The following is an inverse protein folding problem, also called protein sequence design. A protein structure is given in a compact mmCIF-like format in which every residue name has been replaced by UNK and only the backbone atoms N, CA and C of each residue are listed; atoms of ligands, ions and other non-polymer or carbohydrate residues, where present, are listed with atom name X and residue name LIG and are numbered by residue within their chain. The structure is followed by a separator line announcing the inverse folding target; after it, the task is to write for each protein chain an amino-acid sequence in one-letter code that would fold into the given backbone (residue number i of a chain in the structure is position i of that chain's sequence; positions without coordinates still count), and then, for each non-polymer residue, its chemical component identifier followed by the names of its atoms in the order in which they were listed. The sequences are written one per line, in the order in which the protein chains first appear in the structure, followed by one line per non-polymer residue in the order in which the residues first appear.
data_IF_185218466613
#
_entry.id   IF_185218466613
#
_cell.length_a   1.000
_cell.length_b   1.000
_cell.length_c   1.000
_cell.angle_alpha   90.00
_cell.angle_beta   90.00
_cell.angle_gamma   90.00
#
_symmetry.space_group_name_H-M   'P 1'
#
loop_
_entity.id
_entity.type
_entity.pdbx_description
1 polymer ?
#
# COMPACT_ATOMS: atom_id res chain seq x y z
N UNK A 1 -8.19 39.47 -20.93
CA UNK A 1 -9.03 38.58 -19.58
C UNK A 1 -8.77 39.86 -18.83
N UNK A 2 -9.78 39.89 -17.86
CA UNK A 2 -10.25 40.69 -17.08
C UNK A 2 -9.25 40.29 -15.45
N UNK A 3 -8.88 41.34 -14.77
CA UNK A 3 -8.73 40.91 -13.85
C UNK A 3 -8.86 39.93 -13.32
N UNK A 4 -10.35 40.06 -13.01
CA UNK A 4 -11.21 39.36 -12.03
C UNK A 4 -11.25 37.64 -12.40
N UNK A 5 -11.79 37.65 -14.16
CA UNK A 5 -11.57 36.24 -14.65
C UNK A 5 -10.34 35.71 -14.08
N UNK A 6 -9.56 36.10 -14.19
CA UNK A 6 -8.08 35.15 -13.73
C UNK A 6 -8.25 34.57 -12.27
N UNK A 7 -8.32 35.39 -11.42
CA UNK A 7 -8.36 35.08 -9.85
C UNK A 7 -9.63 34.05 -9.96
N UNK A 8 -10.76 34.09 -10.57
CA UNK A 8 -11.63 33.18 -10.44
C UNK A 8 -11.01 31.55 -10.95
N UNK A 9 -10.85 31.88 -12.12
CA UNK A 9 -10.05 30.48 -12.92
C UNK A 9 -9.02 30.07 -11.83
N UNK A 10 -8.33 30.77 -11.13
CA UNK A 10 -7.10 30.02 -10.35
C UNK A 10 -8.08 29.51 -9.07
N UNK A 11 -8.96 30.07 -8.52
CA UNK A 11 -9.54 29.67 -7.05
C UNK A 11 -10.06 28.45 -7.90
N UNK A 12 -11.00 28.15 -8.58
CA UNK A 12 -11.51 26.96 -9.42
C UNK A 12 -10.21 26.09 -9.30
N UNK A 13 -9.17 26.13 -9.83
CA UNK A 13 -7.84 25.21 -10.06
C UNK A 13 -7.63 25.09 -8.99
N UNK A 14 -7.15 26.43 -8.00
CA UNK A 14 -6.46 25.56 -6.52
C UNK A 14 -7.48 24.88 -5.95
N UNK A 15 -8.60 24.71 -5.69
CA UNK A 15 -10.45 24.33 -5.10
C UNK A 15 -10.00 23.17 -5.75
N UNK A 16 -10.26 22.74 -6.73
CA UNK A 16 -10.29 21.37 -7.51
C UNK A 16 -9.30 20.49 -6.88
N UNK A 17 -7.79 20.78 -7.35
CA UNK A 17 -6.90 20.32 -6.65
C UNK A 17 -6.60 20.05 -5.56
N UNK A 18 -6.94 20.95 -4.49
CA UNK A 18 -6.88 20.87 -3.12
C UNK A 18 -8.16 19.55 -2.37
N UNK A 19 -9.20 19.46 -3.04
CA UNK A 19 -10.10 18.69 -3.04
C UNK A 19 -9.48 17.24 -3.28
N UNK A 20 -9.38 17.22 -4.63
CA UNK A 20 -8.75 15.88 -4.91
C UNK A 20 -7.16 15.53 -4.54
N UNK A 21 -6.28 16.19 -3.75
CA UNK A 21 -5.82 15.73 -2.66
C UNK A 21 -6.23 15.23 -1.54
N UNK A 22 -6.89 16.09 -0.59
CA UNK A 22 -7.25 15.56 0.49
C UNK A 22 -8.11 14.59 -0.35
N UNK A 23 -9.23 14.18 -0.55
CA UNK A 23 -9.67 13.31 -1.32
C UNK A 23 -9.17 11.66 -1.53
N UNK A 24 -7.51 11.97 -2.02
CA UNK A 24 -7.09 10.71 -2.46
C UNK A 24 -6.18 10.55 -1.00
N UNK A 25 -5.89 11.45 -0.29
CA UNK A 25 -5.35 11.17 1.30
C UNK A 25 -6.46 10.45 2.20
N UNK A 26 -7.66 10.60 2.46
CA UNK A 26 -8.50 9.94 2.75
C UNK A 26 -8.84 8.88 2.34
N UNK A 27 -8.95 8.45 0.66
CA UNK A 27 -8.75 7.58 0.35
C UNK A 27 -7.85 6.59 0.59
N UNK A 28 -6.57 6.73 1.01
CA UNK A 28 -5.53 5.95 1.23
C UNK A 28 -5.20 5.85 2.48
N UNK A 29 -5.94 6.29 3.49
CA UNK A 29 -6.07 5.94 4.75
C UNK A 29 -7.34 5.29 5.40
N UNK A 30 -7.91 4.52 4.85
CA UNK A 30 -9.16 4.09 3.99
C UNK A 30 -8.70 2.62 3.96
N UNK A 31 -8.02 2.57 2.88
CA UNK A 31 -6.97 1.40 3.24
C UNK A 31 -6.45 0.45 4.08
N UNK A 32 -6.26 1.26 5.34
CA UNK A 32 -5.97 0.57 6.00
C UNK A 32 -7.07 -0.25 7.03
N UNK A 33 -6.29 -1.50 7.49
CA UNK A 33 -4.67 -2.19 7.61
C UNK A 33 -4.07 -2.96 6.29
N UNK A 34 -3.60 -3.10 6.35
CA UNK A 34 -2.73 -4.19 5.11
C UNK A 34 -3.34 -5.33 5.46
N UNK A 35 -3.76 -6.12 4.69
CA UNK A 35 -3.38 -7.94 4.86
C UNK A 35 -4.92 -8.97 4.36
N UNK A 36 -4.93 -9.56 5.48
CA UNK A 36 -5.97 -10.48 5.29
C UNK A 36 -5.93 -11.62 4.32
N UNK A 37 -6.15 -11.08 3.15
CA UNK A 37 -6.10 -12.43 1.94
C UNK A 37 -5.20 -12.00 0.53
N UNK A 38 -4.62 -12.83 0.25
CA UNK A 38 -4.07 -12.78 -0.87
C UNK A 38 -4.70 -11.67 -2.00
N UNK A 39 -5.88 -11.86 -2.14
CA UNK A 39 -6.45 -10.77 -3.11
C UNK A 39 -7.09 -9.82 -2.66
N UNK A 40 -7.31 -9.34 -1.36
CA UNK A 40 -7.06 -7.49 -0.93
C UNK A 40 -5.84 -7.04 -0.82
N UNK A 41 -4.15 -7.57 -0.63
CA UNK A 41 -3.57 -7.26 -0.65
C UNK A 41 -3.05 -7.04 -2.40
N UNK A 42 -3.61 -7.87 -3.07
CA UNK A 42 -3.63 -7.30 -4.41
C UNK A 42 -4.67 -6.47 -5.13
N UNK A 43 -5.27 -5.89 -4.67
CA UNK A 43 -6.42 -4.88 -4.67
C UNK A 43 -5.73 -3.53 -4.10
N UNK A 44 -5.19 -3.78 -2.89
CA UNK A 44 -4.52 -2.39 -2.61
C UNK A 44 -3.27 -1.87 -3.24
N UNK A 45 -2.52 -3.40 -4.00
CA UNK A 45 -1.70 -3.22 -4.53
C UNK A 45 -1.82 -2.47 -6.02
N UNK A 46 -2.89 -2.56 -6.23
CA UNK A 46 -3.63 -1.80 -7.73
C UNK A 46 -3.88 -0.74 -7.60
N UNK A 47 -4.44 -0.53 -6.19
CA UNK A 47 -5.32 1.05 -5.85
C UNK A 47 -3.88 2.07 -5.64
N UNK A 48 -3.00 1.45 -4.86
CA UNK A 48 -1.69 2.50 -4.62
C UNK A 48 -0.52 2.54 -5.76
N UNK A 49 -0.47 1.88 -7.02
CA UNK A 49 -0.20 1.48 -8.60
C UNK A 49 -1.02 2.83 -9.54
N UNK A 50 -2.44 2.89 -9.63
CA UNK A 50 -3.41 3.42 -9.94
C UNK A 50 -3.12 5.13 -9.17
N UNK A 51 -3.20 4.95 -8.04
CA UNK A 51 -2.71 6.72 -7.67
C UNK A 51 -1.05 7.20 -7.61
N UNK A 52 -0.60 6.24 -7.75
CA UNK A 52 0.58 6.83 -8.30
C UNK A 52 0.52 7.27 -9.89
N UNK A 53 0.16 7.04 -10.36
CA UNK A 53 0.07 6.80 -11.58
C UNK A 53 -1.00 8.37 -11.66
N UNK A 54 -1.89 8.53 -11.53
CA UNK A 54 -2.96 9.76 -11.00
C UNK A 54 -2.14 10.96 -10.81
N UNK A 55 -1.25 10.54 -9.57
CA UNK A 55 -0.55 11.78 -9.06
C UNK A 55 0.70 11.92 -10.25
N UNK A 56 1.36 10.77 -10.90
CA UNK A 56 2.23 12.02 -11.61
C UNK A 56 1.61 12.70 -13.01
N UNK A 57 0.55 11.66 -13.43
CA UNK A 57 -0.30 12.59 -14.64
C UNK A 57 -0.51 14.26 -14.37
N UNK A 58 -1.43 14.21 -12.73
CA UNK A 58 -1.83 15.56 -12.26
C UNK A 58 -0.44 16.71 -11.58
N UNK A 59 0.88 16.03 -11.34
CA UNK A 59 2.09 16.75 -11.39
C UNK A 59 1.97 18.29 -12.04
N UNK A 60 1.71 18.16 -13.30
CA UNK A 60 2.27 19.23 -14.06
C UNK A 60 0.99 20.40 -13.21
N UNK A 61 -0.08 19.90 -13.49
CA UNK A 61 -1.27 20.93 -13.44
C UNK A 61 -1.14 21.53 -11.66
N UNK A 62 -0.31 20.58 -11.08
CA UNK A 62 -0.18 21.27 -9.98
C UNK A 62 1.07 22.92 -9.79
N UNK A 63 2.03 21.92 -10.40
CA UNK A 63 3.22 22.79 -10.64
C UNK A 63 2.51 24.32 -11.40
N UNK A 64 1.61 24.11 -12.38
CA UNK A 64 1.16 25.39 -12.77
C UNK A 64 0.23 26.05 -12.17
N UNK A 65 -0.70 25.73 -11.64
CA UNK A 65 -1.50 26.33 -10.83
C UNK A 65 -1.17 26.90 -9.25
N UNK A 66 0.12 26.05 -9.07
CA UNK A 66 1.03 26.77 -8.36
C UNK A 66 1.72 28.13 -8.62
N UNK A 67 2.18 27.76 -9.65
CA UNK A 67 3.42 28.88 -10.81
C UNK A 67 2.48 30.38 -10.83
N UNK A 68 1.03 29.93 -11.31
CA UNK A 68 -0.23 30.79 -11.84
C UNK A 68 -0.54 31.65 -10.20
N UNK A 69 -0.41 31.09 -9.10
CA UNK A 69 -0.51 31.60 -7.97
C UNK A 69 0.24 32.61 -7.50
N UNK A 70 1.51 31.89 -7.67
CA UNK A 70 2.68 32.56 -7.87
C UNK A 70 3.01 34.27 -8.32
N UNK A 71 2.59 34.08 -9.89
CA UNK A 71 2.46 35.07 -10.71
C UNK A 71 1.65 35.90 -10.53
N UNK A 72 0.17 35.62 -10.31
CA UNK A 72 -0.63 36.73 -9.44
C UNK A 72 -0.52 37.68 -8.28
N UNK A 73 0.03 36.69 -8.05
CA UNK A 73 0.70 37.53 -6.48
C UNK A 73 1.76 38.63 -6.39
N UNK A 74 2.80 38.70 -7.39
CA UNK A 74 3.76 39.51 -8.21
C UNK A 74 2.86 40.38 -8.99
N UNK A 75 2.06 40.19 -9.81
CA UNK A 75 1.73 41.02 -10.85
C UNK A 75 1.14 42.17 -9.77
N UNK A 76 0.34 41.90 -9.12
CA UNK A 76 -0.67 42.60 -8.04
C UNK A 76 -0.03 43.15 -6.99
N UNK A 77 1.07 43.24 -6.91
CA UNK A 77 2.16 43.24 -5.60
C UNK A 77 1.27 42.85 -4.27
N UNK A 78 0.84 41.78 -3.94
CA UNK A 78 0.01 41.28 -2.98
C UNK A 78 0.94 40.22 -2.40
N UNK A 79 1.94 40.36 -2.61
CA UNK A 79 3.18 39.93 -1.54
C UNK A 79 3.32 40.03 -0.11
N UNK A 80 3.27 39.16 0.79
CA UNK A 80 3.54 40.26 2.08
C UNK A 80 5.22 40.91 2.08
N UNK A 81 4.88 42.14 2.36
CA UNK A 81 6.06 43.53 1.73
C UNK A 81 6.86 43.04 3.15
N UNK A 82 8.36 42.79 2.79
CA UNK A 82 9.27 42.32 3.65
C UNK A 82 9.88 43.27 3.59
N UNK A 83 9.04 44.53 4.46
CA UNK A 83 9.88 45.84 4.89
C UNK A 83 9.82 46.86 3.94
N UNK A 84 8.66 47.43 3.81
CA UNK A 84 9.29 49.32 3.56
C UNK A 84 7.92 50.11 3.95
N UNK A 85 8.42 50.69 4.88
CA UNK A 85 7.72 51.77 5.25
C UNK A 85 7.68 53.12 4.62
N UNK A 86 7.08 53.11 3.62
CA UNK A 86 7.14 54.50 2.81
C UNK A 86 5.88 54.84 3.16
N UNK A 87 5.52 55.81 4.65
CA UNK A 87 4.76 56.69 4.64
C UNK A 87 5.18 57.84 3.57
N UNK A 88 4.14 58.27 3.20
CA UNK A 88 3.54 59.73 2.20
C UNK A 88 3.08 58.97 1.02
N UNK A 89 1.98 58.78 0.87
CA UNK A 89 0.86 59.62 -0.24
C UNK A 89 -0.59 58.94 0.23
N UNK A 90 -1.55 59.89 0.55
CA UNK A 90 -3.34 59.17 0.77
C UNK A 90 -3.97 59.40 -0.24
N UNK A 91 -3.40 58.42 -1.40
CA UNK A 91 -4.82 57.69 -2.44
C UNK A 91 -6.41 57.22 -2.09
N UNK A 92 -6.79 58.49 -1.97
CA UNK A 92 -8.32 57.63 -0.95
C UNK A 92 -9.62 57.64 -2.04
N UNK A 93 -9.46 57.37 -2.99
CA UNK A 93 -10.27 56.69 -4.08
C UNK A 93 -10.31 55.83 -4.89
N UNK A 94 -9.67 54.47 -4.19
CA UNK A 94 -9.47 53.23 -4.24
C UNK A 94 -8.89 52.21 -3.45
N UNK A 95 -9.86 52.67 -2.29
CA UNK A 95 -9.49 52.00 -1.03
C UNK A 95 -10.29 50.31 -0.88
N UNK A 96 -11.27 50.30 -2.06
CA UNK A 96 -12.07 49.44 -1.96
C UNK A 96 -12.14 48.27 -2.46
N UNK A 97 -11.28 48.85 -3.59
CA UNK A 97 -11.22 47.81 -5.06
C UNK A 97 -9.73 47.34 -4.62
N UNK A 98 -8.48 48.30 -3.97
CA UNK A 98 -7.33 47.54 -3.24
C UNK A 98 -7.73 46.98 -2.36
N UNK A 99 -8.87 46.84 -1.60
CA UNK A 99 -9.13 45.98 0.00
C UNK A 99 -9.05 44.44 -0.68
N UNK A 100 -10.31 44.18 -1.55
CA UNK A 100 -10.63 43.59 -2.17
C UNK A 100 -9.52 42.55 -2.90
N UNK A 101 -8.91 43.09 -3.73
CA UNK A 101 -7.61 42.76 -4.52
C UNK A 101 -6.74 42.19 -3.37
N UNK A 102 -6.63 42.96 -2.32
CA UNK A 102 -5.81 42.24 -1.16
C UNK A 102 -6.17 40.85 -0.68
N UNK A 103 -7.63 41.03 -0.31
CA UNK A 103 -8.55 39.65 0.62
C UNK A 103 -8.24 38.45 -0.39
N UNK A 104 -8.38 38.65 -1.87
CA UNK A 104 -8.26 38.00 -2.68
C UNK A 104 -6.66 37.17 -3.06
N UNK A 105 -5.96 38.12 -3.15
CA UNK A 105 -4.54 37.82 -2.81
C UNK A 105 -3.91 36.59 -1.53
N UNK A 106 -4.52 36.90 -0.16
CA UNK A 106 -4.39 36.46 0.71
C UNK A 106 -5.19 34.83 0.58
N UNK A 107 -6.09 34.84 -0.18
CA UNK A 107 -6.65 33.76 -0.13
C UNK A 107 -5.91 32.57 -1.19
N UNK A 108 -5.52 33.09 -2.50
CA UNK A 108 -4.56 32.69 -3.19
C UNK A 108 -3.46 32.17 -2.25
N UNK A 109 -2.68 33.01 -1.87
CA UNK A 109 -1.52 32.55 -1.48
C UNK A 109 -1.78 31.52 -0.35
N UNK A 110 -3.10 31.41 0.62
CA UNK A 110 -3.09 30.37 1.85
C UNK A 110 -3.56 29.15 1.17
N UNK A 111 -4.31 29.25 -0.17
CA UNK A 111 -4.89 27.88 -0.76
C UNK A 111 -3.74 27.49 -1.54
N UNK A 112 -2.99 28.56 -1.97
CA UNK A 112 -1.09 27.90 -2.77
C UNK A 112 -0.68 27.28 -1.72
N UNK A 113 -0.74 27.63 -0.61
CA UNK A 113 0.59 27.27 0.26
C UNK A 113 0.11 25.48 0.75
N UNK A 114 -1.42 26.01 1.47
CA UNK A 114 -2.51 24.25 1.22
C UNK A 114 -1.82 23.52 0.09
N UNK A 115 -2.03 23.77 -0.74
CA UNK A 115 -2.15 22.93 -2.12
C UNK A 115 -0.52 22.35 -1.64
N UNK A 116 0.17 22.88 -1.50
CA UNK A 116 1.75 22.47 -1.84
C UNK A 116 1.71 21.68 -0.50
N UNK A 117 1.40 22.02 0.75
CA UNK A 117 1.38 20.82 1.64
C UNK A 117 0.68 19.53 1.63
N UNK A 118 -0.41 20.00 1.50
CA UNK A 118 -1.24 18.12 0.92
C UNK A 118 -0.89 17.82 0.56
N UNK A 119 -0.10 18.18 -1.12
CA UNK A 119 0.56 17.41 -2.13
C UNK A 119 1.35 16.62 -1.68
N UNK A 120 2.53 17.23 -0.68
CA UNK A 120 3.42 16.52 -0.77
C UNK A 120 3.13 15.84 0.59
N UNK A 121 2.28 16.04 1.42
CA UNK A 121 1.83 14.90 2.20
C UNK A 121 1.00 13.81 1.89
N UNK A 122 0.21 13.65 0.72
CA UNK A 122 0.11 12.80 0.03
C UNK A 122 0.98 11.88 -0.76
N UNK A 123 2.55 12.48 -1.13
CA UNK A 123 2.97 11.96 -1.76
C UNK A 123 3.47 10.93 -1.05
N UNK A 124 3.77 11.46 0.32
CA UNK A 124 4.83 10.89 1.64
C UNK A 124 3.80 9.67 1.90
N UNK A 125 2.84 10.37 2.10
CA UNK A 125 1.74 8.66 2.37
C UNK A 125 1.66 7.89 1.44
N UNK A 126 1.78 8.22 0.47
CA UNK A 126 1.78 6.89 -0.64
C UNK A 126 3.41 6.48 -0.86
N UNK A 127 4.24 7.06 -1.12
CA UNK A 127 5.47 6.05 -0.98
C UNK A 127 6.18 5.04 0.10
N UNK A 128 5.53 5.62 1.79
CA UNK A 128 5.25 4.98 2.78
C UNK A 128 4.68 3.79 2.44
N UNK A 129 3.32 3.94 1.98
CA UNK A 129 2.26 2.55 2.04
C UNK A 129 2.61 1.74 0.79
N UNK A 130 3.13 2.76 -0.38
CA UNK A 130 3.51 1.67 -1.40
C UNK A 130 4.90 0.65 -0.93
N UNK A 131 5.76 1.17 -0.49
CA UNK A 131 6.71 -0.03 0.42
C UNK A 131 5.90 -1.32 1.24
N UNK A 132 5.27 -0.61 2.31
CA UNK A 132 4.36 -1.64 2.98
C UNK A 132 3.61 -2.78 2.23
N UNK A 133 2.68 -1.96 1.05
CA UNK A 133 1.80 -3.08 0.91
C UNK A 133 2.75 -3.66 -0.06
N UNK A 134 3.19 -3.42 -1.35
CA UNK A 134 4.40 -4.27 -1.97
C UNK A 134 5.28 -4.97 -1.10
N UNK A 135 5.71 -5.12 0.38
CA UNK A 135 6.41 -6.02 0.72
C UNK A 135 5.24 -7.10 1.50
N UNK A 136 4.23 -6.46 1.69
CA UNK A 136 3.28 -7.02 2.11
C UNK A 136 2.24 -8.27 1.34
N UNK A 137 2.37 -7.90 -0.21
CA UNK A 137 2.05 -8.62 -1.29
C UNK A 137 2.86 -9.84 -1.89
N UNK A 138 4.22 -9.21 -1.99
CA UNK A 138 5.50 -10.57 -1.96
C UNK A 138 5.45 -11.64 -0.93
N UNK A 139 5.41 -11.55 0.35
CA UNK A 139 5.02 -12.22 1.69
C UNK A 139 3.83 -13.13 1.14
N UNK A 140 2.73 -12.38 0.83
CA UNK A 140 1.12 -13.30 0.85
C UNK A 140 1.77 -14.03 -0.64
N UNK A 141 2.17 -13.75 -1.33
CA UNK A 141 2.51 -14.29 -2.56
C UNK A 141 3.41 -15.78 -2.30
N UNK A 142 4.35 -15.48 -1.72
CA UNK A 142 5.82 -16.49 -0.80
C UNK A 142 5.00 -17.24 -0.07
N UNK A 143 4.08 -17.05 0.40
CA UNK A 143 2.90 -17.67 2.02
C UNK A 143 1.84 -18.68 0.69
N UNK A 144 1.50 -18.10 0.16
CA UNK A 144 0.26 -18.68 -0.99
C UNK A 144 1.57 -19.57 -1.67
N UNK A 145 2.31 -19.86 -1.95
CA UNK A 145 3.14 -20.48 -2.72
C UNK A 145 3.36 -21.83 -1.89
N UNK A 146 3.82 -21.52 -0.96
CA UNK A 146 4.56 -22.53 0.31
C UNK A 146 3.51 -23.22 1.05
N UNK A 147 2.15 -22.53 0.90
CA UNK A 147 1.03 -23.39 1.59
C UNK A 147 0.31 -24.70 0.43
N UNK A 148 0.66 -24.03 -0.87
CA UNK A 148 -0.04 -25.20 -2.15
C UNK A 148 0.96 -26.55 -1.94
N UNK A 149 2.17 -26.21 -2.26
CA UNK A 149 3.56 -26.56 -1.90
C UNK A 149 3.35 -28.10 -0.53
N UNK A 150 3.14 -27.24 0.19
CA UNK A 150 3.01 -28.05 1.79
C UNK A 150 1.92 -29.37 1.50
N UNK A 151 0.71 -28.32 0.69
CA UNK A 151 -0.66 -29.14 0.90
C UNK A 151 -0.41 -30.44 -0.19
N UNK A 152 0.12 -30.24 -0.90
CA UNK A 152 0.97 -31.50 -2.52
C UNK A 152 1.66 -32.44 -1.71
N UNK A 153 2.69 -31.89 -1.17
CA UNK A 153 4.02 -32.73 -0.18
C UNK A 153 2.51 -33.65 0.65
N UNK A 154 2.60 -33.13 1.52
CA UNK A 154 1.66 -33.83 2.64
C UNK A 154 0.56 -34.77 2.01
N UNK A 155 -0.52 -34.51 1.10
CA UNK A 155 -0.94 -35.83 0.53
C UNK A 155 -0.25 -36.60 -0.35
N UNK A 156 0.72 -36.49 -0.87
CA UNK A 156 1.50 -37.69 -1.05
C UNK A 156 2.33 -38.16 -0.25
N UNK A 157 2.57 -37.31 1.02
CA UNK A 157 3.50 -38.27 2.30
C UNK A 157 2.01 -39.06 2.73
N UNK A 158 0.61 -38.70 2.70
CA UNK A 158 -0.26 -40.02 3.42
C UNK A 158 -0.51 -40.74 2.67
N UNK A 159 -0.91 -40.72 1.53
CA UNK A 159 -0.87 -41.29 0.06
C UNK A 159 0.48 -42.81 0.24
N UNK A 160 1.86 -42.62 0.48
CA UNK A 160 2.41 -43.29 0.97
C UNK A 160 2.15 -43.96 2.03
N UNK A 161 1.60 -43.70 2.97
CA UNK A 161 1.81 -44.32 4.15
C UNK A 161 0.64 -45.14 4.15
N UNK A 162 -0.35 -44.59 3.65
CA UNK A 162 -1.95 -45.51 3.63
C UNK A 162 -1.27 -46.83 2.47
N UNK A 163 -0.30 -46.56 1.30
CA UNK A 163 0.21 -47.83 0.82
C UNK A 163 1.04 -49.20 1.57
N UNK A 164 1.55 -48.46 2.76
CA UNK A 164 2.37 -49.56 3.57
C UNK A 164 1.17 -50.62 4.54
N UNK A 165 1.96 -51.78 3.98
CA UNK A 165 1.39 -52.93 4.83
C UNK A 165 1.83 -53.02 6.09
N UNK A 166 0.45 -53.20 7.15
CA UNK A 166 1.30 -53.47 8.85
C UNK A 166 2.45 -55.05 8.45
N UNK A 167 3.13 -54.93 9.23
CA UNK A 167 4.56 -55.70 9.69
C UNK A 167 3.84 -58.07 9.55
N UNK A 168 2.82 -57.33 10.44
CA UNK A 168 1.84 -58.38 10.75
C UNK A 168 1.59 -59.50 9.32
N UNK A 169 1.47 -58.49 8.29
CA UNK A 169 0.70 -59.15 7.18
C UNK A 169 2.24 -59.18 6.13
N UNK A 170 3.39 -59.12 6.14
CA UNK A 170 4.51 -59.23 5.58
C UNK A 170 5.11 -60.55 5.58
N UNK A 171 5.84 -61.39 4.42
CA UNK A 171 6.18 -62.13 4.27
C UNK A 171 7.98 -62.49 4.55
N UNK A 172 8.12 -63.00 5.41
CA UNK A 172 9.78 -63.33 5.86
C UNK A 172 11.07 -62.20 5.01
N UNK A 173 10.80 -62.82 3.35
CA UNK A 173 11.13 -62.47 2.03
C UNK A 173 10.61 -61.10 1.81
N UNK A 174 9.29 -60.34 2.73
CA UNK A 174 9.33 -58.85 1.66
C UNK A 174 9.79 -58.29 2.92
N UNK A 175 10.69 -58.55 4.53
CA UNK A 175 10.78 -57.48 5.16
C UNK A 175 12.15 -56.75 4.64
N UNK A 176 12.71 -57.13 4.10
CA UNK A 176 14.34 -56.26 3.90
C UNK A 176 13.81 -54.97 2.85
N UNK A 177 12.86 -55.46 1.96
CA UNK A 177 12.29 -54.80 0.87
C UNK A 177 10.99 -53.44 1.83
N UNK A 178 10.36 -53.87 3.15
CA UNK A 178 9.60 -53.09 3.80
C UNK A 178 10.48 -52.24 4.36
N UNK A 179 11.65 -52.78 5.32
CA UNK A 179 12.98 -51.98 5.76
C UNK A 179 13.11 -50.75 4.74
N UNK A 180 13.39 -51.55 3.28
CA UNK A 180 14.01 -49.91 2.74
C UNK A 180 13.06 -48.89 2.25
N UNK A 181 12.26 -49.14 2.56
CA UNK A 181 10.76 -48.72 2.01
C UNK A 181 10.42 -47.87 2.89
N UNK A 182 10.88 -48.35 4.46
CA UNK A 182 10.50 -47.36 5.83
C UNK A 182 11.69 -46.22 5.95
N UNK A 183 13.13 -46.29 5.31
CA UNK A 183 13.77 -45.52 5.31
C UNK A 183 13.38 -44.38 4.26
N UNK A 184 13.01 -45.03 2.85
CA UNK A 184 12.66 -44.02 1.88
C UNK A 184 11.60 -43.22 2.59
N UNK A 185 10.96 -43.54 3.38
CA UNK A 185 9.61 -43.01 3.91
C UNK A 185 10.34 -41.84 5.06
N UNK A 186 10.96 -42.25 5.45
CA UNK A 186 11.86 -41.27 6.83
C UNK A 186 12.25 -39.89 6.38
N UNK A 187 12.80 -40.27 5.02
CA UNK A 187 13.60 -39.19 4.23
C UNK A 187 12.65 -38.54 3.76
N UNK A 188 11.97 -38.84 3.25
CA UNK A 188 10.56 -38.42 2.61
C UNK A 188 10.07 -37.33 3.55
N UNK A 189 9.45 -38.13 5.03
CA UNK A 189 9.02 -37.28 5.98
C UNK A 189 10.10 -35.98 6.38
N UNK A 190 11.39 -36.13 6.72
CA UNK A 190 11.96 -35.06 6.98
C UNK A 190 11.60 -34.16 6.00
N UNK A 191 11.89 -34.21 4.24
CA UNK A 191 11.75 -33.35 3.43
C UNK A 191 10.52 -32.66 3.62
N UNK A 192 9.39 -33.28 4.19
CA UNK A 192 8.02 -32.73 3.91
C UNK A 192 8.21 -31.46 5.25
N UNK A 193 8.59 -31.74 5.92
CA UNK A 193 8.78 -30.92 7.13
C UNK A 193 9.39 -29.46 6.57
N UNK A 194 10.23 -29.57 6.02
CA UNK A 194 11.03 -28.46 5.36
C UNK A 194 9.84 -27.41 4.78
N UNK A 195 9.10 -27.84 3.96
CA UNK A 195 7.72 -27.47 3.20
C UNK A 195 6.98 -27.00 4.83
N UNK A 196 6.70 -27.53 5.59
CA UNK A 196 5.74 -26.95 6.43
C UNK A 196 6.33 -26.25 7.68
N UNK A 197 8.14 -26.01 7.48
CA UNK A 197 8.55 -25.04 8.47
C UNK A 197 8.77 -23.93 7.71
N UNK A 198 8.76 -23.47 5.90
CA UNK A 198 8.60 -22.91 5.45
C UNK A 198 7.82 -21.51 4.88
N UNK A 199 6.09 -22.62 5.44
CA UNK A 199 5.09 -21.80 5.44
C UNK A 199 4.85 -21.26 6.50
N UNK A 200 5.04 -21.73 7.60
CA UNK A 200 4.89 -21.09 9.22
C UNK A 200 6.16 -19.80 9.16
N UNK A 201 7.29 -20.18 9.07
CA UNK A 201 8.33 -19.28 8.58
C UNK A 201 7.92 -17.77 7.35
N UNK A 202 6.49 -17.46 6.32
CA UNK A 202 6.00 -16.93 5.52
C UNK A 202 5.04 -16.43 6.65
N UNK A 203 4.14 -17.14 7.84
CA UNK A 203 3.51 -16.54 8.53
C UNK A 203 3.44 -15.59 9.23
N UNK A 204 5.41 -16.10 9.77
CA UNK A 204 5.54 -15.69 10.93
C UNK A 204 6.05 -13.94 10.35
N UNK A 205 7.15 -14.07 8.92
CA UNK A 205 7.30 -12.80 8.49
C UNK A 205 6.15 -12.05 8.46
N UNK A 206 5.25 -12.61 7.99
CA UNK A 206 3.77 -11.49 7.74
C UNK A 206 3.64 -10.65 9.10
N UNK A 207 3.55 -11.87 10.01
CA UNK A 207 2.77 -11.10 11.93
C UNK A 207 4.35 -10.13 12.36
N UNK A 208 5.23 -10.61 11.73
CA UNK A 208 6.49 -9.68 12.05
C UNK A 208 6.44 -7.90 11.56
N UNK A 209 5.61 -7.89 10.40
CA UNK A 209 5.24 -6.67 9.20
C UNK A 209 4.01 -6.27 9.97
N UNK A 210 3.20 -6.63 10.81
CA UNK A 210 2.02 -6.35 11.75
C UNK A 210 0.54 -6.55 10.60
N UNK A 211 1.04 -7.26 9.22
CA UNK A 211 0.49 -8.12 8.17
C UNK A 211 -0.86 -8.94 9.08
N UNK A 212 -1.55 -8.83 9.49
CA UNK A 212 -2.24 -10.39 10.07
C UNK A 212 -3.30 -10.78 8.85
N UNK A 213 -3.60 -12.17 8.91
CA UNK A 213 -3.90 -13.51 7.89
C UNK A 213 -5.77 -13.44 8.06
N UNK A 214 -6.03 -13.41 7.13
CA UNK A 214 -7.53 -13.77 7.07
C UNK A 214 -7.93 -15.01 7.48
N UNK A 215 -9.13 -15.22 7.68
CA UNK A 215 -9.45 -16.64 8.54
C UNK A 215 -8.96 -17.78 7.65
N UNK A 216 -9.23 -17.90 5.97
CA UNK A 216 -8.93 -19.16 5.54
C UNK A 216 -7.70 -19.07 5.14
N UNK A 217 -6.26 -18.49 4.84
CA UNK A 217 -5.04 -18.51 4.76
C UNK A 217 -4.76 -18.89 6.14
N UNK A 218 -4.86 -18.50 7.32
CA UNK A 218 -5.23 -19.37 9.19
C UNK A 218 -5.61 -20.40 9.38
N UNK A 219 -7.18 -20.69 8.15
CA UNK A 219 -7.46 -22.10 8.53
C UNK A 219 -6.48 -23.03 7.55
N UNK A 220 -5.96 -22.80 6.47
CA UNK A 220 -5.17 -23.82 5.81
C UNK A 220 -3.58 -23.94 6.19
N UNK A 221 -3.02 -23.10 7.35
CA UNK A 221 -2.02 -22.87 7.62
C UNK A 221 -2.78 -23.92 9.02
N UNK A 222 -2.86 -23.93 9.69
CA UNK A 222 -3.97 -24.41 10.47
C UNK A 222 -4.16 -26.05 10.69
N UNK A 223 -4.19 -26.31 9.37
CA UNK A 223 -5.22 -27.74 8.46
C UNK A 223 -3.32 -28.51 8.44
N UNK A 224 -2.49 -28.24 7.83
CA UNK A 224 -0.81 -27.74 7.84
C UNK A 224 -0.92 -28.66 9.04
N UNK A 225 -0.45 -27.71 9.86
CA UNK A 225 0.14 -27.86 11.13
C UNK A 225 -0.67 -29.55 11.56
N UNK A 226 -2.18 -29.66 11.86
CA UNK A 226 -2.78 -30.27 12.47
C UNK A 226 -2.34 -31.87 11.98
N UNK A 227 -2.26 -31.48 10.29
CA UNK A 227 -1.80 -33.30 9.38
C UNK A 227 -0.10 -33.59 9.90
N UNK A 228 0.37 -32.39 10.00
CA UNK A 228 2.58 -32.96 10.20
C UNK A 228 2.19 -33.54 11.63
N UNK A 229 1.49 -32.93 12.37
CA UNK A 229 1.45 -33.40 13.81
C UNK A 229 0.95 -34.99 13.98
N UNK A 230 -0.18 -35.45 13.08
CA UNK A 230 -0.51 -36.70 12.90
C UNK A 230 0.51 -37.80 12.13
N UNK A 231 1.16 -37.47 10.86
CA UNK A 231 2.20 -37.93 10.51
C UNK A 231 3.44 -37.87 11.17
N UNK A 232 3.85 -36.71 12.09
CA UNK A 232 5.06 -36.94 13.24
C UNK A 232 5.17 -37.96 13.95
#
# INVERSE_FOLDING_TARGET
MNAQEEWEKLFTQLAENLFWAEAQSKALLEEQPVGGSLARVQEQTSFVQKLEHEMKLRQRDVDECVTSAHSYLMQHDLRPRTRSISVLLPDKENDDENAELRRVGIQIKSDSDRLIQEWNKLREQLNAWAYIIHDANAKMEKLASAIAECQLVLSNMEERMEQLRPIEELRLEELTVAVDESEQLKEYLARTRIYVDDANDWSGQLLASDVELASEPSAQLKSINDRCVVIL
#
